data_IF_498729046743
#
_entry.id   IF_498729046743
#
_cell.length_a   1.000
_cell.length_b   1.000
_cell.length_c   1.000
_cell.angle_alpha   90.00
_cell.angle_beta   90.00
_cell.angle_gamma   90.00
#
_symmetry.space_group_name_H-M   'P 1'
#
loop_
_entity.id
_entity.type
_entity.pdbx_description
1 polymer ?
#
# COMPACT_ATOMS: atom_id res chain seq x y z
N UNK A 1 -15.29 21.82 -5.11
CA UNK A 1 -14.96 20.28 -4.96
C UNK A 1 -13.90 20.03 -4.50
N UNK A 2 -13.33 19.56 -3.55
CA UNK A 2 -11.70 19.21 -3.28
C UNK A 2 -11.19 18.71 -4.39
N UNK A 3 -9.75 18.73 -4.71
CA UNK A 3 -9.28 18.02 -5.70
C UNK A 3 -7.66 17.57 -4.92
N UNK A 4 -6.80 16.28 -4.85
CA UNK A 4 -5.63 15.91 -5.22
C UNK A 4 -5.29 15.48 -6.09
N UNK A 5 -4.15 16.23 -6.19
CA UNK A 5 -3.73 16.39 -7.54
C UNK A 5 -3.56 16.79 -9.11
N UNK A 6 -5.14 17.30 -9.02
CA UNK A 6 -6.11 17.89 -9.85
C UNK A 6 -7.02 17.37 -10.25
N UNK A 7 -7.24 15.89 -9.38
CA UNK A 7 -8.29 15.70 -9.45
C UNK A 7 -9.38 15.32 -8.75
N UNK A 8 -10.67 15.50 -9.20
CA UNK A 8 -11.87 15.58 -7.85
C UNK A 8 -11.89 13.73 -6.65
N UNK A 9 -12.09 13.89 -5.74
CA UNK A 9 -12.02 13.25 -4.29
C UNK A 9 -12.94 13.11 -3.55
N UNK A 10 -13.74 11.86 -3.65
CA UNK A 10 -14.67 12.05 -2.46
C UNK A 10 -13.85 12.76 -1.32
N UNK A 11 -15.18 12.62 0.17
CA UNK A 11 -14.31 13.16 1.39
C UNK A 11 -13.64 12.21 1.98
N UNK A 12 -14.06 10.63 1.66
CA UNK A 12 -13.58 9.84 2.39
C UNK A 12 -11.65 9.53 2.04
N UNK A 13 -11.71 9.69 0.61
CA UNK A 13 -10.54 9.58 -0.03
C UNK A 13 -9.69 10.94 0.63
N UNK A 14 -10.17 12.22 0.85
CA UNK A 14 -9.60 13.12 1.19
C UNK A 14 -8.99 13.60 2.45
N UNK A 15 -10.22 12.35 3.45
CA UNK A 15 -9.51 11.58 4.83
C UNK A 15 -8.12 11.15 4.75
N UNK A 16 -8.32 10.07 3.86
CA UNK A 16 -7.44 9.54 3.88
C UNK A 16 -6.50 9.80 3.62
N UNK A 17 -5.95 10.91 2.77
CA UNK A 17 -4.97 11.45 2.01
C UNK A 17 -4.66 12.39 3.55
N UNK A 18 -5.24 12.98 3.65
CA UNK A 18 -4.61 13.85 4.87
C UNK A 18 -4.10 13.40 5.92
N UNK A 19 -4.60 12.23 6.34
CA UNK A 19 -4.03 11.25 6.85
C UNK A 19 -2.52 10.80 6.98
N UNK A 20 -2.70 10.19 5.57
CA UNK A 20 -1.21 9.58 5.00
C UNK A 20 -0.43 10.64 4.80
N UNK A 21 -0.43 11.98 4.26
CA UNK A 21 0.24 13.06 4.03
C UNK A 21 0.62 13.38 5.52
N UNK A 22 0.47 13.30 6.88
CA UNK A 22 0.99 14.30 7.83
C UNK A 22 1.62 12.46 8.76
N UNK A 23 1.55 11.81 8.09
CA UNK A 23 2.27 10.26 8.57
C UNK A 23 3.92 10.26 7.85
N UNK A 24 4.77 9.14 8.80
CA UNK A 24 6.25 9.45 8.14
C UNK A 24 6.31 7.75 8.01
N UNK A 25 7.62 6.79 8.13
CA UNK A 25 8.06 5.56 8.06
C UNK A 25 8.14 5.74 9.43
N UNK A 26 8.40 6.45 10.24
CA UNK A 26 8.26 6.15 12.19
C UNK A 26 7.23 5.98 12.29
N UNK A 27 6.39 6.95 12.12
CA UNK A 27 5.14 6.84 12.84
C UNK A 27 4.04 6.88 11.96
N UNK A 28 3.88 5.77 11.46
CA UNK A 28 2.76 5.41 10.45
C UNK A 28 1.53 5.77 10.75
N UNK A 29 0.57 5.77 10.00
CA UNK A 29 -1.51 5.78 10.14
C UNK A 29 -1.50 4.35 10.48
N UNK A 30 -2.76 4.22 11.07
CA UNK A 30 -2.31 2.79 11.58
C UNK A 30 -4.10 2.57 11.07
N UNK A 31 -4.25 1.63 10.00
CA UNK A 31 -5.85 1.00 9.52
C UNK A 31 -6.76 1.37 10.63
N UNK A 32 -6.58 1.02 11.79
CA UNK A 32 -7.87 1.58 12.57
C UNK A 32 -8.04 2.76 12.85
N UNK A 33 -7.18 3.59 12.52
CA UNK A 33 -7.36 5.22 12.80
C UNK A 33 -8.03 5.85 11.55
N UNK A 34 -7.53 5.27 10.19
CA UNK A 34 -8.18 5.69 9.21
C UNK A 34 -9.88 5.16 9.23
N UNK A 35 -10.22 4.01 9.85
CA UNK A 35 -11.12 3.67 9.83
C UNK A 35 -12.08 4.27 10.71
N UNK A 36 -11.23 4.43 12.05
CA UNK A 36 -12.18 5.76 12.69
C UNK A 36 -12.68 7.23 12.17
N UNK A 37 -11.70 7.29 11.31
CA UNK A 37 -12.00 8.93 11.11
C UNK A 37 -13.16 8.97 9.53
N UNK A 38 -12.87 7.45 9.00
CA UNK A 38 -13.59 7.50 7.46
C UNK A 38 -14.97 6.87 7.88
N UNK A 39 -15.18 5.86 8.74
CA UNK A 39 -16.35 4.67 8.50
C UNK A 39 -16.16 3.67 7.90
N UNK A 40 -15.40 3.53 7.19
CA UNK A 40 -15.07 2.90 6.12
C UNK A 40 -14.25 1.47 6.48
N UNK A 41 -14.81 0.41 6.01
CA UNK A 41 -14.54 -1.09 6.29
C UNK A 41 -12.64 -1.47 6.00
N UNK A 42 -11.66 -1.83 6.63
CA UNK A 42 -10.96 -1.80 6.57
C UNK A 42 -9.81 -2.85 4.51
N UNK A 43 -10.75 -3.12 4.07
CA UNK A 43 -10.84 -3.42 2.71
C UNK A 43 -11.38 -2.46 1.79
N UNK A 44 -12.49 -1.39 2.02
CA UNK A 44 -12.31 0.18 1.46
C UNK A 44 -11.26 1.02 1.55
N UNK A 45 -10.93 0.87 2.56
CA UNK A 45 -9.48 1.63 3.39
C UNK A 45 -7.93 1.33 2.44
N UNK A 46 -8.22 -0.14 1.80
CA UNK A 46 -7.02 -0.48 1.03
C UNK A 46 -7.17 0.00 -0.17
N UNK A 47 -8.51 -0.46 -0.88
CA UNK A 47 -9.05 0.29 -2.26
C UNK A 47 -9.18 1.49 -2.37
N UNK A 48 -8.35 2.37 -1.08
CA UNK A 48 -8.59 3.86 -1.18
C UNK A 48 -7.72 4.26 -1.55
N UNK A 49 -6.52 3.74 -0.68
CA UNK A 49 -5.18 3.54 -0.73
C UNK A 49 -4.43 3.35 -2.22
N UNK A 50 -4.74 2.05 -2.70
CA UNK A 50 -4.35 1.93 -3.93
C UNK A 50 -4.87 2.55 -5.21
N UNK A 51 -6.45 3.13 -4.95
CA UNK A 51 -6.90 4.42 -5.80
C UNK A 51 -5.63 5.49 -5.61
N UNK A 52 -5.30 6.21 -4.42
CA UNK A 52 -4.47 7.52 -4.46
C UNK A 52 -3.20 7.23 -4.98
N UNK A 53 -2.67 5.65 -4.92
CA UNK A 53 -1.40 5.45 -5.72
C UNK A 53 -1.30 5.40 -7.16
N UNK A 54 -2.32 4.67 -7.57
CA UNK A 54 -2.24 4.52 -9.39
C UNK A 54 -3.30 5.64 -9.72
N UNK A 55 -4.19 6.15 -9.11
CA UNK A 55 -5.16 7.17 -10.01
C UNK A 55 -4.41 8.01 -9.79
N UNK A 56 -4.44 8.95 -8.37
CA UNK A 56 -3.93 9.87 -7.82
C UNK A 56 -2.69 10.37 -8.21
N UNK A 57 -1.58 9.34 -8.31
CA UNK A 57 -0.10 9.39 -8.37
C UNK A 57 0.20 9.79 -7.04
N UNK A 58 -0.32 9.63 -6.16
CA UNK A 58 0.27 10.29 -4.49
C UNK A 58 1.72 8.97 -4.25
N UNK A 59 2.27 9.47 -3.56
CA UNK A 59 3.39 8.39 -3.05
C UNK A 59 2.81 8.32 -1.53
N UNK A 60 2.69 7.00 -1.56
CA UNK A 60 1.86 6.00 -0.22
C UNK A 60 2.83 5.03 -0.35
N UNK A 61 3.97 5.37 1.37
CA UNK A 61 4.17 3.75 1.66
C UNK A 61 3.29 2.95 2.35
N UNK A 62 4.20 1.45 2.73
CA UNK A 62 2.89 0.52 3.30
C UNK A 62 4.16 0.01 4.45
N UNK A 63 3.91 0.36 5.79
CA UNK A 63 4.25 -1.64 6.24
C UNK A 63 3.35 -2.59 6.82
N UNK A 64 3.67 -3.67 6.59
CA UNK A 64 2.75 -4.93 6.36
C UNK A 64 3.23 -5.64 8.01
N UNK A 65 4.09 -6.16 7.94
CA UNK A 65 4.88 -7.21 9.45
C UNK A 65 5.83 -6.20 10.10
N UNK A 66 5.30 -5.23 11.30
CA UNK A 66 5.58 -4.79 12.18
C UNK A 66 4.37 -4.57 13.24
N UNK A 67 5.20 -4.04 14.28
CA UNK A 67 4.31 -3.56 15.56
C UNK A 67 3.86 -2.17 14.85
N UNK A 68 4.56 -1.64 13.88
CA UNK A 68 4.32 -0.34 13.88
C UNK A 68 3.31 -0.72 12.23
N UNK A 69 2.90 -1.57 11.85
CA UNK A 69 1.56 -1.62 10.89
C UNK A 69 0.89 -0.52 10.25
N UNK A 70 1.37 0.21 8.84
CA UNK A 70 -0.09 1.21 8.57
C UNK A 70 0.79 1.95 7.25
N UNK A 71 0.32 2.84 7.04
CA UNK A 71 0.48 3.22 5.88
C UNK A 71 0.98 4.89 5.63
N UNK A 72 2.31 5.57 5.39
CA UNK A 72 2.81 6.74 5.32
C UNK A 72 3.18 7.21 3.96
N UNK A 73 3.23 9.07 4.01
CA UNK A 73 3.63 9.79 2.75
C UNK A 73 4.89 9.08 2.51
N UNK A 74 5.47 9.10 1.63
CA UNK A 74 6.97 8.97 0.83
C UNK A 74 7.65 10.41 0.68
N UNK A 75 8.87 10.73 1.55
CA UNK A 75 9.46 11.64 1.39
C UNK A 75 11.02 12.37 0.73
N UNK A 76 11.00 10.44 0.48
CA UNK A 76 12.52 10.37 0.60
C UNK A 76 12.83 9.27 -0.29
N UNK A 77 14.13 9.08 -0.66
CA UNK A 77 14.34 7.85 -1.27
C UNK A 77 14.79 6.86 -0.78
N UNK A 78 15.38 6.95 0.58
CA UNK A 78 15.01 6.15 1.74
C UNK A 78 13.57 5.50 2.37
N UNK A 79 12.83 6.15 2.49
CA UNK A 79 11.53 5.99 2.35
C UNK A 79 11.03 5.09 1.43
N UNK A 80 10.88 5.10 0.16
CA UNK A 80 11.07 4.62 -1.56
C UNK A 80 11.58 3.38 -1.20
N UNK A 81 12.76 3.22 -0.67
CA UNK A 81 14.00 2.35 -0.63
C UNK A 81 13.07 0.98 0.25
N UNK A 82 13.00 1.73 1.38
CA UNK A 82 12.10 0.73 2.49
C UNK A 82 10.64 0.07 2.45
N UNK A 83 10.10 0.90 1.18
CA UNK A 83 8.34 0.69 0.78
C UNK A 83 8.84 -0.50 -0.40
N UNK A 84 9.97 -0.31 -1.36
CA UNK A 84 9.52 -1.40 -2.36
C UNK A 84 10.38 -2.47 -2.36
N UNK A 85 11.94 -2.42 -1.05
CA UNK A 85 12.57 -4.11 -0.47
C UNK A 85 11.18 -4.71 -0.80
N UNK A 86 10.61 -5.13 0.42
CA UNK A 86 10.19 -6.03 0.43
C UNK A 86 8.94 -6.60 -0.45
N UNK A 87 8.79 -5.65 -1.18
CA UNK A 87 7.97 -6.18 -2.17
C UNK A 87 8.34 -6.61 -3.70
N UNK A 88 9.77 -6.03 -3.82
CA UNK A 88 10.35 -6.76 -4.76
C UNK A 88 10.78 -8.12 -4.58
N UNK A 89 11.21 -8.01 -3.01
CA UNK A 89 11.78 -9.16 -2.79
C UNK A 89 10.35 -10.39 -2.94
N UNK A 90 8.89 -10.18 -2.19
CA UNK A 90 7.81 -10.93 -2.39
C UNK A 90 7.71 -11.43 -3.36
N UNK A 91 7.58 -10.46 -4.79
CA UNK A 91 7.76 -10.91 -6.06
C UNK A 91 8.56 -11.62 -6.59
N UNK A 92 9.60 -11.64 -6.46
CA UNK A 92 10.51 -12.62 -6.17
C UNK A 92 10.63 -14.17 -6.29
N UNK A 93 9.94 -14.21 -5.25
CA UNK A 93 9.28 -15.93 -4.71
C UNK A 93 8.08 -16.12 -5.12
N UNK A 94 7.08 -15.01 -5.59
CA UNK A 94 6.29 -15.77 -6.43
C UNK A 94 6.27 -16.00 -7.79
N UNK A 95 7.62 -15.68 -8.44
CA UNK A 95 8.42 -16.02 -9.44
C UNK A 95 8.52 -17.72 -9.52
N UNK A 96 9.74 -17.64 -8.54
CA UNK A 96 10.04 -19.01 -7.52
C UNK A 96 9.13 -20.00 -7.82
N UNK A 97 8.03 -20.08 -7.37
CA UNK A 97 7.02 -20.40 -7.21
C UNK A 97 6.13 -20.90 -8.92
N UNK A 98 6.18 -19.87 -9.15
CA UNK A 98 5.42 -20.00 -10.92
C UNK A 98 6.12 -20.99 -11.45
N UNK A 99 7.66 -20.62 -11.13
CA UNK A 99 8.56 -21.70 -12.14
C UNK A 99 8.71 -22.79 -12.00
N UNK A 100 8.47 -23.57 -10.48
CA UNK A 100 8.84 -24.31 -9.66
C UNK A 100 7.79 -25.12 -10.06
N UNK A 101 6.05 -24.34 -10.09
CA UNK A 101 5.17 -25.19 -10.47
C UNK A 101 5.14 -26.19 -11.97
N UNK A 102 5.86 -25.02 -12.59
CA UNK A 102 5.89 -25.54 -13.85
C UNK A 102 6.81 -27.14 -14.84
N UNK A 103 8.13 -27.01 -13.37
CA UNK A 103 8.63 -27.59 -13.29
C UNK A 103 8.16 -28.79 -12.94
N UNK A 104 7.54 -28.91 -11.60
CA UNK A 104 6.82 -30.05 -11.44
C UNK A 104 5.77 -30.98 -11.73
N UNK A 105 4.95 -29.81 -12.78
CA UNK A 105 4.05 -30.44 -13.74
C UNK A 105 4.59 -31.15 -14.86
N UNK A 106 5.25 -30.88 -15.63
CA UNK A 106 6.34 -31.21 -16.67
C UNK A 106 7.15 -32.65 -16.10
N UNK A 107 7.95 -32.62 -14.60
CA UNK A 107 8.60 -33.73 -14.38
C UNK A 107 7.70 -34.70 -13.38
N UNK A 108 6.41 -34.70 -13.18
CA UNK A 108 5.70 -35.17 -11.92
C UNK A 108 5.17 -36.42 -13.39
N UNK A 109 5.63 -37.92 -12.10
CA UNK A 109 4.85 -39.09 -12.89
C UNK A 109 4.28 -39.57 -12.00
N UNK A 110 2.66 -40.21 -12.73
CA UNK A 110 1.48 -40.55 -12.00
C UNK A 110 1.77 -42.56 -11.95
#
# INVERSE_FOLDING_TARGET
MILINGIPASKELITIFSMVKGATLENPVKTKDLKNATGLSERMIRDGINNLRFTYSVPIGSIRHATNAGYYFIRSETDLIACIAPIRAQAREELNVVNKLKDNLNNWRW
#
